data_IF_540608957283
#
_entry.id   IF_540608957283
#
_cell.length_a   1.000
_cell.length_b   1.000
_cell.length_c   1.000
_cell.angle_alpha   90.00
_cell.angle_beta   90.00
_cell.angle_gamma   90.00
#
_symmetry.space_group_name_H-M   'P 1'
#
loop_
_entity.id
_entity.type
_entity.pdbx_description
1 polymer ?
#
# COMPACT_ATOMS: atom_id res chain seq x y z
N UNK A 1 5.22 61.99 6.30
CA UNK A 1 5.39 62.72 7.79
C UNK A 1 3.58 63.33 8.07
N UNK A 2 2.69 62.67 8.28
CA UNK A 2 2.57 62.53 10.21
C UNK A 2 2.24 64.34 10.63
N UNK A 3 0.93 64.04 10.46
CA UNK A 3 0.37 64.94 11.68
C UNK A 3 -0.06 66.32 11.28
N UNK A 4 -1.06 67.09 12.22
CA UNK A 4 -2.07 66.87 13.67
C UNK A 4 -2.33 68.52 13.77
N UNK A 5 -3.92 68.72 14.41
CA UNK A 5 -4.23 69.54 15.24
C UNK A 5 -4.86 70.94 14.88
N UNK A 6 -6.34 70.54 15.14
CA UNK A 6 -7.38 71.51 16.39
C UNK A 6 -6.98 72.88 15.83
N UNK A 7 -8.23 73.97 16.53
CA UNK A 7 -9.16 73.56 17.23
C UNK A 7 -10.53 75.18 17.39
N UNK A 8 -11.35 74.68 17.79
CA UNK A 8 -12.01 75.60 18.86
C UNK A 8 -13.14 76.41 18.64
N UNK A 9 -14.15 76.53 19.40
CA UNK A 9 -15.19 77.55 20.49
C UNK A 9 -16.91 78.28 19.24
N UNK A 10 -17.72 77.53 20.01
CA UNK A 10 -18.72 78.43 20.80
C UNK A 10 -19.01 79.81 19.97
N UNK A 11 -20.27 80.44 20.43
CA UNK A 11 -21.42 80.37 21.89
C UNK A 11 -23.26 80.22 21.47
N UNK A 12 -23.67 80.61 22.07
CA UNK A 12 -24.89 81.04 23.11
C UNK A 12 -25.79 82.12 22.00
N UNK A 13 -27.39 82.15 21.96
CA UNK A 13 -28.30 82.13 23.23
C UNK A 13 -29.70 82.41 22.57
N UNK A 14 -30.90 82.29 23.85
CA UNK A 14 -31.54 82.52 23.26
C UNK A 14 -32.75 84.03 23.14
N UNK A 15 -34.24 83.97 23.17
CA UNK A 15 -35.55 83.28 24.06
C UNK A 15 -36.62 83.42 23.71
N UNK A 16 -37.61 83.16 24.55
CA UNK A 16 -39.38 83.59 24.48
C UNK A 16 -39.95 83.13 23.21
N UNK A 17 -41.46 83.18 23.33
CA UNK A 17 -42.69 83.37 24.41
C UNK A 17 -43.94 82.83 23.24
N UNK A 18 -45.02 82.05 24.13
CA UNK A 18 -46.69 82.71 24.10
C UNK A 18 -47.73 82.03 22.53
N UNK A 19 -48.31 81.67 23.30
CA UNK A 19 -49.81 81.76 22.61
C UNK A 19 -50.46 82.24 21.16
N UNK A 20 -51.41 81.16 20.82
CA UNK A 20 -52.99 80.89 21.03
C UNK A 20 -53.34 80.71 19.84
N UNK A 21 -54.52 79.43 19.84
CA UNK A 21 -56.11 79.67 19.37
C UNK A 21 -56.12 79.80 17.72
N UNK A 22 -57.45 78.49 17.79
CA UNK A 22 -57.85 77.96 16.79
C UNK A 22 -59.13 78.93 15.94
N UNK A 23 -59.95 78.62 14.99
CA UNK A 23 -60.49 77.66 14.69
C UNK A 23 -60.35 77.40 13.28
N UNK A 24 -60.73 77.33 12.16
CA UNK A 24 -62.21 76.23 12.12
C UNK A 24 -62.10 75.10 10.44
N UNK A 25 -63.66 74.35 10.42
CA UNK A 25 -63.29 73.08 9.92
C UNK A 25 -63.66 73.11 8.39
N UNK A 26 -62.81 72.69 7.49
CA UNK A 26 -63.93 72.25 5.96
C UNK A 26 -62.94 70.43 6.26
N UNK A 27 -64.35 69.86 5.92
CA UNK A 27 -64.40 68.38 5.75
C UNK A 27 -63.46 68.53 4.51
N UNK A 28 -62.47 67.13 4.30
CA UNK A 28 -61.80 67.17 3.24
C UNK A 28 -61.45 65.78 2.70
N UNK A 29 -61.27 65.18 1.67
CA UNK A 29 -61.65 63.89 0.90
C UNK A 29 -60.45 62.71 1.24
N UNK A 30 -61.06 62.04 0.96
CA UNK A 30 -60.19 60.51 1.18
C UNK A 30 -59.05 60.53 -0.13
N UNK A 31 -57.58 60.82 0.64
CA UNK A 31 -56.93 60.92 -0.63
C UNK A 31 -55.54 59.29 -0.05
N UNK A 32 -54.88 59.14 -0.82
CA UNK A 32 -54.68 57.80 -1.77
C UNK A 32 -53.95 57.24 -0.15
N UNK A 33 -53.72 55.49 -0.67
CA UNK A 33 -53.32 54.37 -0.60
C UNK A 33 -51.68 54.83 -0.47
N UNK A 34 -50.47 54.39 0.70
CA UNK A 34 -49.14 54.71 0.57
C UNK A 34 -48.63 53.95 0.08
N UNK A 35 -47.13 53.91 -0.33
CA UNK A 35 -46.55 52.71 -1.40
C UNK A 35 -46.67 51.49 0.00
N UNK A 36 -46.94 50.62 -1.20
CA UNK A 36 -46.32 48.98 -0.18
C UNK A 36 -44.91 48.70 -0.31
N UNK A 37 -44.81 48.80 1.14
CA UNK A 37 -43.60 48.26 1.76
C UNK A 37 -43.09 46.56 1.13
N UNK A 38 -42.82 46.48 0.26
CA UNK A 38 -41.97 45.01 -0.23
C UNK A 38 -41.47 44.22 0.88
N UNK A 39 -42.25 43.83 2.00
CA UNK A 39 -41.28 42.94 2.59
C UNK A 39 -40.28 41.62 1.71
N UNK A 40 -39.31 42.08 1.87
CA UNK A 40 -37.63 40.63 1.17
C UNK A 40 -38.20 39.63 2.35
N UNK A 41 -38.95 38.55 1.81
CA UNK A 41 -38.77 36.81 2.61
C UNK A 41 -37.14 37.13 2.64
N UNK A 42 -36.83 36.63 4.00
CA UNK A 42 -35.63 35.80 3.72
C UNK A 42 -35.52 34.99 3.18
N UNK A 43 -34.02 34.43 2.38
CA UNK A 43 -33.94 33.36 1.61
C UNK A 43 -34.61 32.19 2.57
N UNK A 44 -34.58 31.11 2.54
CA UNK A 44 -35.14 29.76 2.58
C UNK A 44 -33.91 29.20 3.52
N UNK A 45 -33.35 28.53 5.00
CA UNK A 45 -32.23 28.21 5.21
C UNK A 45 -32.42 27.07 4.15
N UNK A 46 -30.90 26.92 3.70
CA UNK A 46 -30.42 25.72 2.77
C UNK A 46 -30.97 24.40 3.33
N UNK A 47 -31.59 23.92 2.28
CA UNK A 47 -31.79 22.29 2.60
C UNK A 47 -31.09 21.84 3.05
N UNK A 48 -31.06 21.09 3.88
CA UNK A 48 -30.07 20.07 4.93
C UNK A 48 -30.01 18.83 3.51
N UNK A 49 -28.91 18.87 3.21
CA UNK A 49 -28.35 18.01 2.29
C UNK A 49 -28.83 16.58 3.53
N UNK A 50 -29.10 15.66 2.64
CA UNK A 50 -30.33 15.00 3.34
C UNK A 50 -29.41 13.85 4.91
N UNK A 51 -29.80 13.51 5.33
CA UNK A 51 -30.33 12.41 6.87
C UNK A 51 -29.97 10.84 6.25
N UNK A 52 -30.04 10.87 4.65
CA UNK A 52 -30.50 9.68 4.08
C UNK A 52 -28.56 9.43 3.72
N UNK A 53 -27.91 10.21 2.86
CA UNK A 53 -27.02 9.99 2.69
C UNK A 53 -25.90 10.02 3.90
N UNK A 54 -26.15 10.56 5.51
CA UNK A 54 -25.36 10.47 6.54
C UNK A 54 -25.74 8.91 6.74
N UNK A 55 -26.68 8.26 6.84
CA UNK A 55 -27.71 6.76 6.94
C UNK A 55 -26.70 5.66 6.27
N UNK A 56 -26.31 5.74 4.82
CA UNK A 56 -25.65 5.07 4.23
C UNK A 56 -24.47 5.47 4.02
N UNK A 57 -23.71 6.43 4.71
CA UNK A 57 -22.14 6.17 4.84
C UNK A 57 -22.48 5.61 6.43
N UNK A 58 -22.97 5.59 7.29
CA UNK A 58 -23.04 4.94 7.97
C UNK A 58 -22.81 3.38 7.88
N UNK A 59 -23.88 3.21 7.61
CA UNK A 59 -24.18 1.51 6.86
C UNK A 59 -22.94 0.78 6.16
N UNK A 60 -22.62 1.57 5.16
CA UNK A 60 -21.17 1.28 4.83
C UNK A 60 -20.32 0.93 5.91
N UNK A 61 -19.72 2.13 6.66
CA UNK A 61 -18.81 2.42 7.91
C UNK A 61 -18.84 0.97 8.52
N UNK A 62 -19.89 0.63 9.04
CA UNK A 62 -20.28 -0.25 9.71
C UNK A 62 -20.30 -1.76 9.49
N UNK A 63 -20.66 -1.48 7.89
CA UNK A 63 -20.85 -3.27 7.03
C UNK A 63 -18.83 -3.47 6.66
N UNK A 64 -18.30 -2.45 6.69
CA UNK A 64 -16.79 -2.13 6.69
C UNK A 64 -15.84 -2.64 7.80
N UNK A 65 -16.50 -2.00 8.77
CA UNK A 65 -16.14 -2.46 10.12
C UNK A 65 -16.29 -4.05 10.34
N UNK A 66 -17.40 -4.73 10.11
CA UNK A 66 -17.85 -5.89 10.29
C UNK A 66 -17.16 -6.71 9.45
N UNK A 67 -16.92 -6.67 8.18
CA UNK A 67 -15.77 -7.12 7.35
C UNK A 67 -14.23 -7.00 7.83
N UNK A 68 -13.93 -6.37 8.31
CA UNK A 68 -12.57 -5.71 9.20
C UNK A 68 -12.65 -6.63 10.14
N UNK A 69 -13.69 -6.94 11.10
CA UNK A 69 -13.41 -7.55 12.66
C UNK A 69 -13.55 -8.63 11.96
N UNK A 70 -14.21 -9.87 11.12
CA UNK A 70 -14.42 -10.89 11.58
C UNK A 70 -13.67 -11.92 11.17
N UNK A 71 -14.10 -12.86 11.77
CA UNK A 71 -12.89 -13.97 12.40
C UNK A 71 -13.43 -15.56 12.74
N UNK A 72 -13.02 -16.50 11.47
CA UNK A 72 -12.24 -16.40 10.56
C UNK A 72 -12.59 -15.66 9.50
N UNK A 73 -11.47 -15.11 8.90
CA UNK A 73 -12.30 -14.34 7.43
C UNK A 73 -12.99 -14.80 6.26
N UNK A 74 -13.72 -14.71 5.81
CA UNK A 74 -15.07 -15.36 4.73
C UNK A 74 -14.63 -14.58 3.62
N UNK A 75 -14.59 -15.06 2.28
CA UNK A 75 -14.20 -14.80 0.98
C UNK A 75 -15.22 -13.05 0.83
N UNK A 76 -16.08 -13.07 1.13
CA UNK A 76 -16.91 -11.86 1.78
C UNK A 76 -16.16 -10.98 2.40
N UNK A 77 -16.01 -11.12 3.27
CA UNK A 77 -15.10 -10.50 4.18
C UNK A 77 -13.80 -9.86 3.79
N UNK A 78 -13.13 -10.83 3.23
CA UNK A 78 -11.59 -10.85 2.54
C UNK A 78 -12.08 -9.68 1.41
N UNK A 79 -12.65 -9.98 0.65
CA UNK A 79 -12.95 -9.50 -1.02
C UNK A 79 -13.61 -7.67 -0.08
N UNK A 80 -14.35 -7.60 0.72
CA UNK A 80 -14.80 -6.57 1.10
C UNK A 80 -14.06 -5.09 1.39
N UNK A 81 -13.22 -6.19 2.32
CA UNK A 81 -12.18 -5.09 3.09
C UNK A 81 -10.88 -5.07 2.82
N UNK A 82 -10.29 -5.75 1.39
CA UNK A 82 -8.79 -5.67 0.34
C UNK A 82 -10.06 -4.66 -0.83
N UNK A 83 -10.78 -4.35 -1.02
CA UNK A 83 -11.42 -3.45 -1.97
C UNK A 83 -11.27 -2.50 -1.46
N UNK A 84 -12.02 -2.01 0.53
CA UNK A 84 -11.78 -0.69 0.69
C UNK A 84 -9.90 -0.19 0.82
N UNK A 85 -9.11 -0.86 0.83
CA UNK A 85 -7.74 -0.52 0.55
C UNK A 85 -7.78 -0.10 -0.36
N UNK A 86 -7.65 -0.98 -1.63
CA UNK A 86 -7.70 -0.97 -2.64
C UNK A 86 -7.91 0.12 -3.20
N UNK A 87 -9.43 0.56 -3.05
CA UNK A 87 -10.48 2.20 -3.51
C UNK A 87 -9.28 3.23 -3.02
N UNK A 88 -8.77 3.02 -1.55
CA UNK A 88 -8.26 4.09 -0.22
C UNK A 88 -7.14 4.34 -1.20
N UNK A 89 -5.98 3.61 -1.43
CA UNK A 89 -4.46 3.00 -2.09
C UNK A 89 -4.28 3.62 -3.64
N UNK A 90 -5.29 3.55 -3.83
CA UNK A 90 -5.56 3.36 -5.43
C UNK A 90 -4.33 4.59 -6.18
N UNK A 91 -4.25 5.76 -5.73
CA UNK A 91 -2.83 6.22 -6.28
C UNK A 91 -1.87 6.18 -6.05
N UNK A 92 -1.37 5.41 -4.66
CA UNK A 92 -0.45 4.51 -3.93
C UNK A 92 0.34 3.49 -5.59
N UNK A 93 -0.88 2.79 -5.37
CA UNK A 93 -0.87 0.95 -5.87
C UNK A 93 -0.57 1.60 -7.34
N UNK A 94 -1.08 2.43 -8.20
CA UNK A 94 -1.28 2.51 -9.19
C UNK A 94 0.30 2.76 -10.01
N UNK A 95 0.82 4.15 -8.80
CA UNK A 95 2.21 4.19 -8.81
C UNK A 95 3.16 2.63 -9.32
N UNK A 96 2.71 1.85 -8.37
CA UNK A 96 3.79 0.84 -8.56
C UNK A 96 3.33 -0.73 -9.72
N UNK A 97 2.17 -0.58 -9.68
CA UNK A 97 1.11 -1.61 -10.64
C UNK A 97 1.12 -0.92 -12.30
N UNK A 98 0.61 -1.88 -13.15
CA UNK A 98 -0.24 -1.66 -14.28
C UNK A 98 -1.58 -1.71 -13.83
N UNK A 99 -2.43 -1.18 -14.47
CA UNK A 99 -4.19 -1.72 -14.34
C UNK A 99 -4.13 -3.23 -14.22
N UNK A 100 -3.58 -4.16 -15.35
CA UNK A 100 -3.68 -5.71 -15.16
C UNK A 100 -3.12 -5.96 -13.81
N UNK A 101 -1.81 -5.50 -13.75
CA UNK A 101 -1.48 -5.93 -12.32
C UNK A 101 -2.14 -5.36 -10.70
N UNK A 102 -2.75 -4.52 -11.15
CA UNK A 102 -3.93 -3.87 -10.01
C UNK A 102 -4.79 -4.96 -9.88
N UNK A 103 -5.29 -5.54 -10.61
CA UNK A 103 -6.44 -6.23 -10.89
C UNK A 103 -5.67 -7.96 -10.24
N UNK A 104 -4.47 -8.37 -10.99
CA UNK A 104 -3.73 -9.41 -10.08
C UNK A 104 -3.17 -9.41 -8.11
N UNK A 105 -3.20 -8.18 -8.03
CA UNK A 105 -2.72 -7.93 -6.77
C UNK A 105 -4.35 -8.08 -6.31
N UNK A 106 -5.28 -7.24 -6.27
CA UNK A 106 -6.41 -7.47 -5.55
C UNK A 106 -6.59 -8.61 -5.65
N UNK A 107 -6.72 -10.09 -6.19
CA UNK A 107 -6.79 -11.34 -6.04
C UNK A 107 -6.22 -11.88 -5.08
N UNK A 108 -4.34 -11.33 -4.94
CA UNK A 108 -3.96 -11.79 -4.00
C UNK A 108 -3.73 -11.30 -2.59
N UNK A 109 -4.48 -10.05 -2.91
CA UNK A 109 -4.83 -9.17 -1.48
C UNK A 109 -5.96 -10.16 -0.91
N UNK A 110 -7.09 -10.21 -1.57
CA UNK A 110 -8.27 -11.04 -1.22
C UNK A 110 -7.75 -12.57 -0.70
N UNK A 111 -7.17 -13.54 -1.53
CA UNK A 111 -6.48 -14.51 -1.10
C UNK A 111 -5.54 -14.65 0.25
N UNK A 112 -4.65 -13.70 0.11
CA UNK A 112 -4.41 -13.57 1.65
C UNK A 112 -4.70 -13.43 2.63
N UNK A 113 -5.55 -11.92 2.70
CA UNK A 113 -6.88 -12.13 3.39
C UNK A 113 -7.56 -13.01 4.15
N UNK A 114 -8.09 -13.78 2.61
CA UNK A 114 -8.83 -14.76 3.30
C UNK A 114 -7.58 -15.84 3.95
N UNK A 115 -6.72 -16.37 3.86
CA UNK A 115 -6.01 -17.13 4.14
C UNK A 115 -5.08 -17.12 5.40
N UNK A 116 -5.02 -15.84 6.42
CA UNK A 116 -4.25 -15.58 7.12
C UNK A 116 -4.61 -13.56 7.58
N UNK A 117 -5.43 -13.61 7.13
CA UNK A 117 -6.70 -12.60 8.00
C UNK A 117 -5.65 -10.91 8.01
N UNK A 118 -5.93 -10.05 8.11
CA UNK A 118 -5.21 -8.68 8.07
C UNK A 118 -3.58 -9.05 8.31
N UNK A 119 -3.36 -9.25 9.24
CA UNK A 119 -1.62 -9.86 9.84
C UNK A 119 -0.88 -9.62 8.22
N UNK A 120 -1.35 -11.29 7.41
CA UNK A 120 -0.53 -11.63 6.80
C UNK A 120 -1.39 -10.54 4.98
N UNK A 121 -2.00 -10.07 5.19
CA UNK A 121 -2.32 -8.91 4.52
C UNK A 121 -1.40 -7.57 4.47
N UNK A 122 -1.14 -7.17 6.09
CA UNK A 122 0.20 -6.32 6.18
C UNK A 122 0.91 -6.72 5.69
N UNK A 123 1.54 -7.76 5.50
CA UNK A 123 2.81 -8.41 5.37
C UNK A 123 3.24 -8.48 3.78
N UNK A 124 1.59 -8.34 2.92
CA UNK A 124 1.89 -7.88 1.25
C UNK A 124 2.15 -6.58 0.85
N UNK A 125 1.22 -5.42 1.77
CA UNK A 125 1.24 -4.55 1.84
C UNK A 125 3.24 -4.22 2.20
N UNK A 126 3.35 -4.47 3.37
CA UNK A 126 4.79 -3.90 3.45
C UNK A 126 6.01 -4.56 2.17
N UNK A 127 5.73 -5.47 1.89
CA UNK A 127 6.37 -6.19 0.62
C UNK A 127 6.74 -5.27 -0.36
N UNK A 128 5.13 -4.82 -0.91
CA UNK A 128 4.99 -3.87 -2.19
C UNK A 128 5.38 -2.70 -1.66
N UNK A 129 5.37 -1.89 -0.49
CA UNK A 129 5.67 -0.81 -0.49
C UNK A 129 7.62 -0.64 -0.37
N UNK A 130 8.06 -1.58 0.33
CA UNK A 130 9.47 -1.48 0.19
C UNK A 130 10.04 -1.86 -1.12
N UNK A 131 9.29 -2.70 -1.82
CA UNK A 131 9.64 -3.25 -2.85
C UNK A 131 9.77 -2.07 -3.94
N UNK A 132 8.42 -1.38 -3.88
CA UNK A 132 8.15 -0.39 -4.95
C UNK A 132 8.98 0.84 -4.69
N UNK A 133 9.67 1.31 -3.68
CA UNK A 133 10.57 2.05 -2.82
C UNK A 133 11.85 2.09 -3.62
N UNK A 134 12.50 0.86 -3.56
CA UNK A 134 13.41 0.15 -4.30
C UNK A 134 14.04 0.35 -5.36
N UNK A 135 12.55 -0.58 -5.93
CA UNK A 135 12.93 -0.07 -7.94
C UNK A 135 12.48 1.33 -8.26
N UNK A 136 12.47 1.97 -7.46
CA UNK A 136 12.13 2.99 -7.97
C UNK A 136 13.48 4.18 -7.56
N UNK A 137 14.30 3.31 -6.63
CA UNK A 137 15.59 4.03 -6.30
C UNK A 137 16.65 4.82 -7.50
N UNK A 138 16.71 5.71 -7.53
CA UNK A 138 17.73 5.96 -8.94
C UNK A 138 17.50 5.22 -10.28
N UNK A 139 15.92 5.43 -10.70
CA UNK A 139 15.50 4.88 -11.69
C UNK A 139 15.87 5.77 -12.75
N UNK A 140 16.65 6.71 -13.02
CA UNK A 140 17.10 7.49 -14.02
C UNK A 140 18.97 7.03 -14.60
N UNK A 141 19.04 6.72 -13.76
CA UNK A 141 20.72 6.47 -13.54
C UNK A 141 20.45 4.66 -14.19
N UNK A 142 19.32 4.13 -13.60
CA UNK A 142 19.65 2.60 -14.06
C UNK A 142 18.66 2.55 -15.51
N UNK A 143 17.83 3.76 -15.65
CA UNK A 143 17.36 3.79 -17.32
C UNK A 143 18.47 4.11 -18.62
N UNK A 144 19.37 4.61 -17.87
CA UNK A 144 20.91 5.70 -18.50
C UNK A 144 21.95 4.19 -18.74
N UNK A 145 21.77 2.96 -17.86
CA UNK A 145 22.60 2.00 -18.22
C UNK A 145 21.49 1.61 -18.47
N UNK A 146 20.44 0.75 -18.92
CA UNK A 146 19.53 -0.29 -19.37
C UNK A 146 18.90 -1.34 -18.75
N UNK A 147 19.67 -1.02 -17.42
CA UNK A 147 19.39 -2.41 -16.05
C UNK A 147 17.98 -1.71 -15.44
N UNK A 148 17.26 -0.67 -15.92
CA UNK A 148 16.05 -0.30 -15.10
C UNK A 148 15.19 -1.07 -14.96
N UNK A 149 14.41 -1.30 -14.10
CA UNK A 149 12.90 -2.22 -14.09
C UNK A 149 12.00 -1.86 -15.19
N UNK A 150 11.04 -2.52 -15.52
CA UNK A 150 10.25 -2.70 -17.08
C UNK A 150 9.28 -1.12 -16.70
N UNK A 151 8.85 -0.60 -17.40
CA UNK A 151 7.82 0.10 -17.26
C UNK A 151 7.73 1.50 -16.14
N UNK A 152 9.04 1.93 -16.28
CA UNK A 152 9.46 2.82 -15.33
C UNK A 152 8.78 2.17 -13.60
N UNK A 153 9.52 1.08 -13.80
CA UNK A 153 9.55 0.28 -12.13
C UNK A 153 7.82 -0.46 -11.99
N UNK A 154 6.81 -0.01 -12.74
CA UNK A 154 5.49 -0.90 -12.76
C UNK A 154 5.35 -2.04 -12.73
N UNK A 155 5.45 -2.73 -11.60
CA UNK A 155 4.93 -4.15 -11.65
C UNK A 155 3.74 -5.30 -12.63
N UNK A 156 3.59 -5.33 -13.75
CA UNK A 156 3.02 -6.34 -14.37
C UNK A 156 2.29 -7.62 -13.78
N UNK A 157 0.87 -7.87 -14.08
CA UNK A 157 0.24 -9.38 -13.74
C UNK A 157 1.18 -10.62 -13.29
N UNK A 158 2.07 -10.73 -14.74
CA UNK A 158 3.30 -11.50 -14.79
C UNK A 158 4.26 -11.69 -13.37
N UNK A 159 4.49 -10.33 -13.52
CA UNK A 159 5.33 -9.75 -12.06
C UNK A 159 4.68 -10.19 -11.15
N UNK A 160 3.48 -9.86 -10.93
CA UNK A 160 3.09 -10.11 -9.40
C UNK A 160 2.56 -11.47 -9.44
N UNK A 161 1.96 -12.33 -10.22
CA UNK A 161 1.88 -13.84 -9.87
C UNK A 161 3.45 -14.37 -9.88
N UNK A 162 4.58 -13.79 -10.48
CA UNK A 162 5.93 -14.67 -10.01
C UNK A 162 6.30 -14.07 -8.91
N UNK A 163 5.75 -13.18 -8.34
CA UNK A 163 5.99 -12.70 -7.05
C UNK A 163 5.53 -13.25 -5.68
N UNK A 164 4.58 -14.00 -6.18
CA UNK A 164 3.37 -14.33 -5.35
C UNK A 164 2.71 -16.08 -5.44
N UNK A 165 3.54 -16.74 -6.34
CA UNK A 165 2.94 -18.04 -7.11
C UNK A 165 2.92 -19.23 -5.59
N UNK A 166 4.08 -19.01 -4.77
CA UNK A 166 4.56 -19.94 -3.51
C UNK A 166 3.01 -19.15 -3.01
N UNK A 167 3.24 -18.14 -2.34
CA UNK A 167 2.46 -17.74 -0.99
C UNK A 167 1.22 -17.86 -2.05
N UNK A 168 0.57 -18.14 -3.68
CA UNK A 168 -0.80 -18.12 -3.36
C UNK A 168 -1.43 -19.65 -2.87
N UNK A 169 0.09 -20.51 -3.11
CA UNK A 169 -0.19 -21.92 -3.04
C UNK A 169 -0.36 -22.30 -1.58
N UNK A 170 0.28 -21.48 -0.59
CA UNK A 170 0.34 -21.80 0.45
C UNK A 170 -1.08 -21.44 1.29
N UNK A 171 -1.44 -20.33 1.09
CA UNK A 171 -2.64 -19.75 1.01
C UNK A 171 -3.89 -20.71 0.81
N UNK A 172 -3.89 -21.53 -0.34
CA UNK A 172 -4.67 -22.32 -1.02
C UNK A 172 -4.72 -23.54 0.18
N UNK A 173 -3.27 -24.17 0.21
CA UNK A 173 -3.43 -25.15 1.24
C UNK A 173 -3.68 -24.68 2.30
N UNK A 174 -3.70 -23.81 2.91
CA UNK A 174 -4.19 -23.55 4.31
C UNK A 174 -5.68 -23.47 4.01
N UNK A 175 -6.33 -22.15 3.62
CA UNK A 175 -7.69 -22.60 3.15
C UNK A 175 -8.52 -23.68 3.61
N UNK A 176 -7.86 -24.87 2.33
CA UNK A 176 -8.45 -25.80 2.33
C UNK A 176 -8.07 -27.07 3.10
N UNK A 177 -7.12 -26.54 4.45
CA UNK A 177 -6.38 -27.23 5.36
C UNK A 177 -6.18 -28.39 5.03
N UNK A 178 -4.80 -28.79 4.10
CA UNK A 178 -4.49 -30.00 3.82
C UNK A 178 -3.47 -29.97 4.63
N UNK A 179 -3.36 -31.44 4.87
CA UNK A 179 -3.01 -31.94 5.75
C UNK A 179 -3.13 -31.48 7.28
N UNK A 180 -4.26 -31.19 7.85
CA UNK A 180 -4.82 -30.69 8.97
C UNK A 180 -4.37 -29.12 9.84
N UNK A 181 -3.90 -29.24 11.05
CA UNK A 181 -3.30 -28.54 12.02
C UNK A 181 -2.05 -28.22 12.20
N UNK A 182 -1.17 -29.91 12.10
CA UNK A 182 -0.23 -29.45 11.80
C UNK A 182 0.30 -28.70 10.90
N UNK A 183 -0.24 -29.37 9.86
CA UNK A 183 0.57 -28.56 8.08
C UNK A 183 -0.32 -26.93 8.06
N UNK A 184 -1.26 -26.65 8.74
CA UNK A 184 -1.35 -25.23 8.93
C UNK A 184 -0.10 -24.08 9.40
N UNK A 185 0.57 -24.69 10.20
CA UNK A 185 1.32 -23.66 10.87
C UNK A 185 2.46 -23.48 9.72
N UNK A 186 3.01 -24.56 9.07
CA UNK A 186 4.05 -24.78 8.08
C UNK A 186 3.44 -24.40 6.44
N UNK A 187 2.45 -23.97 6.40
CA UNK A 187 1.82 -23.14 5.32
C UNK A 187 1.92 -21.61 5.33
N UNK A 188 1.63 -21.30 6.38
CA UNK A 188 1.93 -19.98 7.06
C UNK A 188 3.39 -19.36 7.13
N UNK A 189 3.99 -20.41 7.46
CA UNK A 189 6.09 -20.16 7.25
C UNK A 189 6.13 -20.46 5.91
N UNK A 190 5.33 -20.98 4.62
CA UNK A 190 6.20 -21.43 3.85
C UNK A 190 5.16 -20.01 2.83
N UNK A 191 4.34 -19.35 3.05
CA UNK A 191 3.87 -17.93 3.15
C UNK A 191 4.82 -16.87 3.31
N UNK A 192 4.86 -16.43 4.40
CA UNK A 192 6.34 -15.87 4.96
C UNK A 192 7.50 -15.89 4.14
N UNK A 193 8.16 -17.13 4.10
CA UNK A 193 9.77 -17.53 4.00
C UNK A 193 9.23 -16.87 2.18
N UNK A 194 8.05 -17.08 1.64
CA UNK A 194 8.66 -16.93 0.19
C UNK A 194 8.40 -15.10 -0.37
N UNK A 195 7.57 -14.51 0.67
CA UNK A 195 7.56 -12.67 0.82
C UNK A 195 9.02 -12.49 1.19
N UNK A 196 9.86 -12.99 2.18
CA UNK A 196 11.30 -12.77 2.99
C UNK A 196 12.18 -13.21 1.54
N UNK A 197 11.92 -14.05 1.02
CA UNK A 197 12.74 -14.04 -0.21
C UNK A 197 12.54 -13.53 -1.55
N UNK A 198 11.54 -13.00 -1.73
CA UNK A 198 11.00 -12.15 -3.14
C UNK A 198 11.38 -10.54 -2.83
N UNK A 199 11.52 -10.43 -1.39
CA UNK A 199 11.82 -8.98 -1.04
C UNK A 199 13.54 -9.02 -0.89
N UNK A 200 13.75 -9.83 -0.10
CA UNK A 200 15.24 -10.06 0.09
C UNK A 200 16.30 -10.14 -1.92
N UNK A 201 15.23 -10.98 -2.42
CA UNK A 201 16.02 -10.83 -4.09
C UNK A 201 15.65 -9.45 -4.94
N UNK A 202 14.56 -8.71 -4.75
CA UNK A 202 14.36 -7.79 -5.24
C UNK A 202 14.99 -6.57 -4.38
N UNK A 203 15.30 -5.95 -3.24
CA UNK A 203 16.30 -5.39 -2.83
C UNK A 203 18.06 -5.76 -3.01
N UNK A 204 18.11 -6.39 -2.73
CA UNK A 204 19.45 -7.35 -3.59
C UNK A 204 19.96 -6.42 -4.79
N UNK A 205 19.13 -6.94 -5.61
CA UNK A 205 19.36 -6.71 -7.27
C UNK A 205 19.33 -5.33 -7.44
N UNK A 206 18.05 -4.94 -6.77
CA UNK A 206 17.76 -3.19 -7.24
C UNK A 206 19.21 -2.30 -6.57
N UNK A 207 19.40 -2.46 -5.61
CA UNK A 207 20.20 -1.96 -4.69
C UNK A 207 21.77 -2.07 -5.44
N UNK A 208 22.20 -3.53 -5.49
CA UNK A 208 23.65 -3.78 -6.52
C UNK A 208 23.46 -3.31 -8.03
N UNK A 209 22.15 -2.95 -8.80
CA UNK A 209 22.23 -1.97 -9.77
C UNK A 209 22.57 -0.23 -9.17
N UNK A 210 22.14 -0.20 -8.39
CA UNK A 210 21.90 1.19 -7.89
C UNK A 210 23.07 1.95 -7.50
N UNK A 211 23.86 1.01 -6.33
CA UNK A 211 25.20 1.42 -5.22
C UNK A 211 26.05 0.23 -5.77
N UNK A 212 25.84 -0.78 -6.14
CA UNK A 212 27.37 -2.45 -6.08
C UNK A 212 28.52 -1.79 -6.80
N UNK A 213 29.58 -1.78 -6.09
CA UNK A 213 30.71 -1.11 -6.20
C UNK A 213 31.06 -2.02 -7.54
N UNK A 214 31.50 -3.30 -7.03
CA UNK A 214 31.98 -4.27 -8.03
C UNK A 214 30.76 -5.79 -8.03
N UNK A 215 30.92 -6.27 -8.87
CA UNK A 215 29.92 -7.30 -9.62
C UNK A 215 30.27 -8.90 -9.59
N UNK A 216 30.52 -9.65 -8.97
CA UNK A 216 31.02 -10.42 -9.66
C UNK A 216 29.98 -12.01 -9.92
N UNK A 217 29.88 -13.05 -11.26
CA UNK A 217 29.41 -13.39 -11.54
C UNK A 217 28.96 -15.09 -10.45
N UNK A 218 28.48 -15.60 -10.11
CA UNK A 218 28.06 -16.10 -9.08
C UNK A 218 28.79 -17.45 -9.66
N UNK A 219 28.73 -17.98 -10.80
CA UNK A 219 29.29 -19.19 -10.77
C UNK A 219 30.95 -19.39 -11.01
N UNK A 220 31.50 -17.98 -11.50
CA UNK A 220 32.71 -18.20 -11.67
C UNK A 220 33.81 -16.97 -11.24
N UNK A 221 33.30 -16.38 -10.14
CA UNK A 221 33.27 -15.04 -9.34
C UNK A 221 34.52 -14.48 -10.46
N UNK A 222 34.16 -14.11 -11.34
CA UNK A 222 34.82 -13.34 -12.58
C UNK A 222 33.82 -11.50 -12.58
N UNK A 223 34.23 -10.67 -12.92
CA UNK A 223 33.94 -9.00 -12.21
C UNK A 223 32.98 -8.98 -13.75
N UNK A 224 31.97 -8.69 -12.86
CA UNK A 224 30.78 -8.70 -14.80
C UNK A 224 30.45 -7.41 -14.48
N UNK A 225 29.43 -6.33 -15.77
CA UNK A 225 28.88 -5.33 -15.28
C UNK A 225 27.48 -5.58 -14.52
N UNK A 226 27.04 -4.42 -13.98
CA UNK A 226 25.99 -4.43 -13.25
C UNK A 226 24.73 -4.61 -13.99
N UNK A 227 23.66 -5.79 -13.50
CA UNK A 227 22.63 -5.77 -13.84
C UNK A 227 22.48 -7.20 -14.88
N UNK A 228 23.72 -7.74 -15.19
CA UNK A 228 24.06 -9.10 -15.83
C UNK A 228 23.33 -10.08 -14.79
N UNK A 229 22.83 -10.95 -15.45
CA UNK A 229 21.95 -12.45 -14.70
C UNK A 229 22.90 -12.68 -14.47
N UNK A 230 22.48 -13.33 -12.84
CA UNK A 230 23.26 -13.67 -12.06
C UNK A 230 24.19 -12.99 -11.34
N UNK A 231 24.44 -12.11 -10.95
CA UNK A 231 25.61 -11.36 -9.94
C UNK A 231 25.70 -10.81 -9.21
N UNK A 232 26.39 -11.18 -8.35
CA UNK A 232 26.22 -10.45 -7.16
C UNK A 232 26.95 -9.40 -6.73
N UNK A 233 26.70 -8.87 -5.83
CA UNK A 233 27.16 -7.63 -5.07
C UNK A 233 27.30 -7.52 -3.81
N UNK A 234 28.38 -6.93 -3.10
CA UNK A 234 28.66 -6.87 -1.58
C UNK A 234 27.27 -6.14 -1.11
N UNK A 235 26.95 -5.20 -1.49
CA UNK A 235 26.00 -3.75 -1.56
C UNK A 235 24.55 -4.81 -1.45
N UNK A 236 24.26 -5.17 -2.74
CA UNK A 236 23.07 -6.01 -3.14
C UNK A 236 22.69 -6.74 -1.90
N UNK A 237 23.86 -8.07 -1.86
CA UNK A 237 23.48 -9.07 -0.87
C UNK A 237 23.50 -8.70 0.48
N UNK A 238 23.85 -7.62 1.72
CA UNK A 238 23.63 -7.24 2.20
C UNK A 238 22.57 -6.70 2.66
N UNK A 239 22.01 -5.90 1.05
CA UNK A 239 20.64 -4.96 1.08
C UNK A 239 19.80 -6.16 1.54
N UNK A 240 19.89 -7.19 0.43
CA UNK A 240 19.09 -8.11 0.77
C UNK A 240 18.67 -9.34 1.94
N UNK A 241 19.66 -9.23 2.86
CA UNK A 241 19.86 -10.03 4.31
C UNK A 241 19.03 -8.94 4.99
N UNK A 242 19.17 -7.66 5.16
CA UNK A 242 18.62 -6.60 5.94
C UNK A 242 16.95 -6.43 5.95
N UNK A 243 16.80 -6.45 4.10
CA UNK A 243 14.88 -6.45 4.09
C UNK A 243 14.59 -7.88 4.08
N UNK A 244 14.80 -9.21 4.05
CA UNK A 244 14.26 -10.82 4.99
C UNK A 244 14.18 -10.17 6.33
N UNK A 245 15.49 -10.12 6.92
CA UNK A 245 15.44 -9.12 8.40
C UNK A 245 14.27 -8.47 8.55
N UNK A 246 13.81 -7.34 7.42
CA UNK A 246 12.57 -6.73 7.95
C UNK A 246 11.53 -7.00 7.95
N UNK A 247 11.20 -7.69 6.46
CA UNK A 247 9.83 -8.58 6.52
C UNK A 247 9.90 -9.65 7.49
N UNK A 248 10.74 -10.21 7.79
CA UNK A 248 10.56 -11.62 9.23
C UNK A 248 10.38 -10.96 9.88
N UNK A 249 10.79 -9.89 10.62
CA UNK A 249 10.74 -8.84 11.86
C UNK A 249 8.75 -8.67 11.92
N UNK A 250 8.60 -7.76 10.48
CA UNK A 250 7.93 -7.64 10.77
C UNK A 250 6.10 -8.57 10.61
N UNK A 251 6.29 -10.07 10.33
CA UNK A 251 5.65 -11.18 10.49
C UNK A 251 5.62 -11.51 11.97
N UNK A 252 6.98 -11.35 12.40
CA UNK A 252 6.98 -11.92 14.05
C UNK A 252 6.45 -10.87 14.74
N UNK A 253 5.96 -9.89 14.70
CA UNK A 253 5.31 -8.34 15.33
C UNK A 253 3.87 -8.51 14.95
N UNK A 254 3.53 -9.35 13.78
CA UNK A 254 1.71 -9.82 13.11
C UNK A 254 1.73 -10.85 13.84
N UNK A 255 2.91 -11.73 14.24
CA UNK A 255 1.97 -12.87 15.17
C UNK A 255 1.80 -14.34 13.62
N UNK A 256 2.72 -13.82 12.88
CA UNK A 256 2.99 -14.81 12.03
C UNK A 256 4.06 -15.85 11.95
N UNK A 257 4.64 -15.65 12.60
CA UNK A 257 5.72 -16.36 12.86
C UNK A 257 6.33 -16.50 14.25
N UNK A 258 6.55 -17.25 15.06
CA UNK A 258 7.67 -17.05 16.14
C UNK A 258 9.52 -16.66 15.95
N UNK A 259 10.09 -16.81 16.73
CA UNK A 259 11.14 -16.08 16.89
C UNK A 259 12.51 -17.19 15.96
N UNK A 260 11.98 -18.58 16.32
CA UNK A 260 12.54 -19.70 15.41
C UNK A 260 12.62 -19.52 14.01
N UNK A 261 11.20 -19.12 13.41
CA UNK A 261 10.96 -19.19 12.48
C UNK A 261 11.38 -17.98 11.72
N UNK A 262 11.46 -16.91 12.14
CA UNK A 262 11.95 -15.51 11.75
C UNK A 262 13.72 -16.30 11.04
N UNK A 263 14.32 -16.90 11.78
CA UNK A 263 15.83 -17.16 11.41
C UNK A 263 15.45 -18.24 10.11
N UNK A 264 14.29 -19.50 10.35
CA UNK A 264 14.24 -20.22 9.36
C UNK A 264 14.27 -19.48 8.09
N UNK A 265 13.12 -18.68 7.97
CA UNK A 265 12.55 -17.46 7.00
C UNK A 265 13.73 -16.52 6.46
N UNK A 266 14.85 -16.12 7.46
CA UNK A 266 16.24 -15.50 6.66
C UNK A 266 17.02 -16.75 5.99
N UNK A 267 17.57 -17.71 6.37
CA UNK A 267 17.77 -18.83 6.23
C UNK A 267 17.44 -19.21 4.86
N UNK A 268 16.67 -19.50 4.70
CA UNK A 268 15.77 -20.61 3.43
C UNK A 268 15.75 -19.14 1.78
N UNK A 269 15.57 -17.77 2.84
CA UNK A 269 15.52 -16.82 1.59
C UNK A 269 16.63 -16.66 1.05
N UNK A 270 18.24 -16.45 2.02
CA UNK A 270 19.11 -16.08 1.46
C UNK A 270 19.54 -17.72 0.89
N UNK A 271 19.69 -19.02 1.03
CA UNK A 271 19.69 -20.07 0.13
C UNK A 271 18.93 -20.24 -1.10
N UNK A 272 17.82 -19.71 -1.41
CA UNK A 272 17.03 -19.24 -2.19
C UNK A 272 17.21 -18.36 -3.90
N UNK A 273 17.87 -17.29 -3.13
CA UNK A 273 18.46 -16.25 -3.71
C UNK A 273 19.22 -16.47 -4.64
N UNK A 274 20.41 -17.38 -3.69
CA UNK A 274 21.98 -17.53 -4.26
C UNK A 274 21.62 -18.59 -5.32
N UNK A 275 20.49 -19.41 -5.13
CA UNK A 275 20.11 -20.26 -6.02
C UNK A 275 19.46 -20.09 -7.39
N UNK A 276 18.78 -18.90 -6.78
CA UNK A 276 17.98 -17.87 -8.25
C UNK A 276 19.50 -17.38 -8.93
N UNK A 277 20.49 -16.66 -8.59
CA UNK A 277 21.47 -16.19 -9.49
C UNK A 277 22.34 -17.42 -10.15
N UNK A 278 22.31 -18.52 -9.25
CA UNK A 278 22.83 -19.52 -9.98
C UNK A 278 22.28 -19.96 -11.14
N UNK A 279 21.06 -20.13 -11.17
CA UNK A 279 20.07 -20.13 -12.15
C UNK A 279 20.00 -19.39 -13.53
N UNK A 280 20.07 -17.67 -13.13
CA UNK A 280 20.12 -16.64 -13.78
C UNK A 280 21.90 -16.70 -14.49
N UNK A 281 22.42 -17.25 -13.83
CA UNK A 281 24.03 -17.18 -14.55
C UNK A 281 24.01 -18.43 -15.25
N UNK A 282 23.34 -19.45 -14.93
CA UNK A 282 23.82 -20.75 -16.12
C UNK A 282 22.64 -21.10 -16.82
N UNK A 283 21.45 -21.00 -16.64
CA UNK A 283 20.30 -21.06 -18.12
C UNK A 283 19.76 -19.80 -18.41
N UNK A 284 19.98 -18.50 -17.91
CA UNK A 284 19.13 -17.80 -18.71
C UNK A 284 19.73 -16.94 -19.57
N UNK A 285 18.95 -16.67 -20.52
CA UNK A 285 19.88 -16.40 -21.77
C UNK A 285 20.63 -17.38 -23.05
N UNK A 286 20.38 -18.69 -22.44
CA UNK A 286 21.32 -19.67 -22.94
C UNK A 286 20.45 -20.08 -23.85
N UNK A 287 20.91 -20.82 -24.95
CA UNK A 287 20.47 -21.16 -26.60
C UNK A 287 19.49 -22.68 -25.72
N UNK A 288 18.53 -22.91 -26.14
CA UNK A 288 17.42 -23.61 -25.33
C UNK A 288 16.37 -23.48 -24.71
N UNK A 289 16.85 -22.35 -23.59
CA UNK A 289 16.06 -21.81 -22.48
C UNK A 289 15.59 -20.38 -22.63
N UNK A 290 15.15 -20.24 -24.14
CA UNK A 290 14.77 -18.61 -23.93
C UNK A 290 13.16 -18.66 -23.61
N UNK A 291 12.39 -19.90 -22.78
CA UNK A 291 11.21 -19.48 -21.95
C UNK A 291 11.54 -18.95 -20.13
N UNK A 292 12.28 -19.19 -20.10
CA UNK A 292 13.07 -19.28 -18.52
C UNK A 292 13.24 -17.27 -17.96
N UNK A 293 12.08 -16.48 -18.46
CA UNK A 293 12.09 -15.20 -18.01
C UNK A 293 12.39 -15.25 -16.65
N UNK A 294 12.57 -13.58 -16.30
CA UNK A 294 12.58 -13.13 -14.82
C UNK A 294 11.21 -13.61 -14.20
N UNK A 295 10.22 -13.71 -14.92
CA UNK A 295 8.82 -14.08 -13.89
C UNK A 295 8.60 -15.35 -13.84
N UNK A 296 9.46 -16.32 -14.31
CA UNK A 296 9.18 -17.68 -14.09
C UNK A 296 10.66 -17.96 -13.26
N UNK A 297 11.45 -17.14 -13.52
CA UNK A 297 13.01 -17.65 -12.18
C UNK A 297 12.43 -17.02 -10.93
N UNK A 298 11.72 -15.83 -10.27
CA UNK A 298 10.90 -15.46 -9.33
C UNK A 298 9.91 -16.55 -8.91
N UNK A 299 9.39 -17.32 -9.50
CA UNK A 299 8.24 -18.25 -8.91
C UNK A 299 9.06 -19.31 -8.54
N UNK A 300 10.22 -19.83 -9.65
CA UNK A 300 11.09 -21.03 -9.14
C UNK A 300 12.04 -20.18 -7.34
N UNK A 301 12.43 -19.30 -7.36
CA UNK A 301 12.98 -18.44 -6.43
C UNK A 301 12.68 -18.34 -4.99
N UNK A 302 11.14 -17.90 -5.08
CA UNK A 302 10.01 -17.99 -4.25
C UNK A 302 9.63 -19.39 -3.52
N UNK A 303 9.32 -20.10 -4.42
CA UNK A 303 9.39 -21.56 -4.06
C UNK A 303 10.33 -22.31 -3.44
N UNK A 304 11.11 -22.24 -3.43
CA UNK A 304 12.75 -22.41 -3.40
C UNK A 304 12.74 -22.16 -1.82
N UNK A 305 12.47 -21.02 -1.44
CA UNK A 305 12.33 -20.32 -0.41
C UNK A 305 11.35 -20.90 0.60
N UNK A 306 10.21 -20.92 0.00
CA UNK A 306 8.93 -21.64 0.85
C UNK A 306 9.25 -23.44 1.12
N UNK A 307 9.43 -24.03 0.11
CA UNK A 307 9.79 -25.44 1.01
C UNK A 307 11.17 -25.53 1.28
N UNK A 308 12.15 -24.82 1.48
CA UNK A 308 13.23 -25.05 1.99
C UNK A 308 13.03 -24.40 3.64
N UNK A 309 11.96 -23.46 4.05
CA UNK A 309 11.46 -23.21 5.19
C UNK A 309 10.94 -23.91 5.59
N UNK A 310 9.71 -24.68 4.92
CA UNK A 310 9.08 -25.99 5.84
C UNK A 310 10.06 -27.07 6.12
N UNK A 311 10.72 -27.54 4.96
CA UNK A 311 11.87 -28.56 5.42
C UNK A 311 12.42 -28.45 6.77
N UNK A 312 13.29 -27.18 6.69
CA UNK A 312 13.87 -26.90 7.80
C UNK A 312 13.35 -27.23 8.68
N UNK A 313 11.94 -26.71 9.39
CA UNK A 313 11.19 -26.64 10.11
C UNK A 313 10.67 -27.50 10.78
N UNK A 314 10.16 -28.51 9.65
CA UNK A 314 10.30 -30.05 9.45
C UNK A 314 11.21 -30.87 10.73
N UNK A 315 12.48 -30.77 10.03
CA UNK A 315 13.97 -31.15 10.44
C UNK A 315 13.90 -30.84 11.95
N UNK A 316 13.91 -29.01 12.35
CA UNK A 316 13.57 -28.70 13.58
C UNK A 316 13.10 -29.50 14.69
N UNK A 317 12.12 -30.03 14.17
CA UNK A 317 10.67 -30.27 15.28
C UNK A 317 10.86 -31.86 15.41
N UNK A 318 11.65 -32.40 14.42
CA UNK A 318 11.67 -34.39 14.04
C UNK A 318 13.02 -34.12 15.00
N UNK A 319 13.99 -33.46 15.25
CA UNK A 319 15.42 -33.18 16.12
C UNK A 319 15.09 -32.86 17.76
N UNK A 320 13.72 -32.16 18.05
CA UNK A 320 13.44 -32.02 19.17
C UNK A 320 12.74 -32.63 19.90
N UNK A 321 11.78 -34.01 19.39
CA UNK A 321 11.25 -34.58 19.41
C UNK A 321 11.91 -36.68 19.38
#
# INVERSE_FOLDING_TARGET
>A
MACSLLPLHAPLSSPHGLLSSRPAPRMLPALPRGPRVLRHRAPPPPRALPDVAAGVASGIRDALADAFLESPPTWRSAATSNLAVFVAGSPALLSGLSASGFAAAYLLGTLTWRAFGPPGFILVVAYFVVGTAVTKLKIKQKEAQGVAEKRGGRRGPGSVIGSSAAGCVCALLSIYHVGGTAFSQLWRLGFVASFCTKLSDTVSSEIGKAFGRTTYLVTTFKVVPRGTEGAISVEGTLAGILASVFLASVAYLLGQVDVLQVAVCLLASQVANYGESYIGATLQDKEGFGWLNNDIVNVLNISIGAILAVLMQQLLVSWSS
#
